data_IF_804398266562
#
_entry.id   IF_804398266562
#
_cell.length_a   1.000
_cell.length_b   1.000
_cell.length_c   1.000
_cell.angle_alpha   90.00
_cell.angle_beta   90.00
_cell.angle_gamma   90.00
#
_symmetry.space_group_name_H-M   'P 1'
#
loop_
_entity.id
_entity.type
_entity.pdbx_description
1 polymer ?
#
# COMPACT_ATOMS: atom_id res chain seq x y z
N UNK A 1 -6.89 14.89 28.80
CA UNK A 1 -5.64 14.38 28.42
C UNK A 1 -4.43 15.09 29.49
N UNK A 2 -3.93 14.19 30.50
CA UNK A 2 -3.02 14.52 31.42
C UNK A 2 -1.65 15.04 30.15
N UNK A 3 -1.09 16.36 30.68
CA UNK A 3 -0.08 16.33 30.07
C UNK A 3 1.35 15.63 30.01
N UNK A 4 1.25 14.60 30.64
CA UNK A 4 1.98 13.27 30.74
C UNK A 4 2.37 12.79 29.61
N UNK A 5 1.09 12.59 28.53
CA UNK A 5 1.46 12.12 28.03
C UNK A 5 2.15 13.14 26.31
N UNK A 6 1.95 13.87 26.51
CA UNK A 6 2.68 14.70 25.46
C UNK A 6 3.89 15.26 26.00
N UNK A 7 4.67 15.16 27.29
CA UNK A 7 5.70 15.32 27.91
C UNK A 7 6.98 14.06 27.16
N UNK A 8 5.81 12.90 27.74
CA UNK A 8 6.97 11.82 27.35
C UNK A 8 7.10 11.74 25.75
N UNK A 9 6.19 12.00 25.13
CA UNK A 9 6.15 12.39 23.33
C UNK A 9 7.90 13.35 22.96
N UNK A 10 7.64 14.35 24.22
CA UNK A 10 8.93 15.39 23.18
C UNK A 10 9.85 14.92 24.41
N UNK A 11 9.50 14.44 25.48
CA UNK A 11 11.14 13.87 25.92
C UNK A 11 12.15 13.03 24.95
N UNK A 12 11.25 12.21 24.67
CA UNK A 12 12.08 11.59 23.25
C UNK A 12 12.33 12.04 22.46
N UNK A 13 11.69 13.27 21.77
CA UNK A 13 12.28 13.99 20.50
C UNK A 13 13.63 14.66 20.90
N UNK A 14 13.82 14.98 21.98
CA UNK A 14 15.03 15.89 22.19
C UNK A 14 16.50 14.75 23.03
N UNK A 15 16.30 13.67 21.83
CA UNK A 15 17.53 13.16 22.08
C UNK A 15 18.18 13.68 20.55
N UNK A 16 19.47 13.69 21.44
CA UNK A 16 20.41 14.41 19.81
C UNK A 16 20.63 13.34 18.52
N UNK A 17 19.89 13.52 17.55
CA UNK A 17 20.25 12.36 16.40
C UNK A 17 21.64 12.27 16.47
N UNK A 18 22.39 11.06 16.69
CA UNK A 18 23.77 10.66 16.37
C UNK A 18 24.06 9.91 15.21
N UNK A 19 24.42 10.69 13.95
CA UNK A 19 24.17 10.20 12.75
C UNK A 19 25.42 9.20 12.62
N UNK A 20 25.62 8.60 13.51
CA UNK A 20 26.72 6.99 13.85
C UNK A 20 25.82 6.29 14.34
N UNK A 21 24.42 6.31 14.67
CA UNK A 21 23.74 5.48 15.02
C UNK A 21 23.05 4.62 14.30
N UNK A 22 23.39 3.43 13.62
CA UNK A 22 22.55 2.60 13.05
C UNK A 22 21.34 2.07 13.44
N UNK A 23 20.37 2.26 12.65
CA UNK A 23 18.93 1.47 12.96
C UNK A 23 19.49 0.25 13.72
N UNK A 24 18.29 0.41 15.61
CA UNK A 24 18.24 -0.41 16.40
C UNK A 24 17.79 -2.09 15.70
N UNK A 25 19.01 -2.63 16.06
CA UNK A 25 18.93 -4.33 16.06
C UNK A 25 18.64 -4.79 17.73
N UNK A 26 18.12 -5.50 17.76
CA UNK A 26 17.71 -6.65 19.12
C UNK A 26 18.83 -7.70 18.66
N UNK A 27 18.90 -7.84 19.79
CA UNK A 27 20.37 -8.95 20.34
C UNK A 27 20.26 -9.89 19.23
N UNK A 28 19.13 -10.74 18.83
CA UNK A 28 18.67 -11.50 17.66
C UNK A 28 18.99 -10.74 16.35
N UNK A 29 19.60 -9.68 15.97
CA UNK A 29 19.37 -9.37 14.63
C UNK A 29 18.47 -8.92 13.93
N UNK A 30 17.12 -8.99 14.46
CA UNK A 30 15.85 -7.96 14.01
C UNK A 30 15.79 -6.87 14.53
N UNK A 31 15.42 -6.54 12.64
CA UNK A 31 14.86 -5.08 13.41
C UNK A 31 14.20 -4.87 14.73
N UNK A 32 14.57 -3.16 15.35
CA UNK A 32 14.15 -3.28 16.84
C UNK A 32 12.22 -2.92 16.27
N UNK A 33 11.22 -3.23 16.40
CA UNK A 33 9.79 -3.25 16.12
C UNK A 33 9.74 -1.75 17.05
N UNK A 34 10.33 -0.66 17.65
CA UNK A 34 9.86 0.41 17.98
C UNK A 34 9.71 1.55 16.68
N UNK A 35 9.55 0.68 15.83
CA UNK A 35 9.02 1.85 14.43
C UNK A 35 7.62 1.43 14.47
N UNK A 36 7.25 0.20 15.00
CA UNK A 36 5.88 -0.54 14.36
C UNK A 36 4.88 0.63 15.65
N UNK A 37 5.58 1.72 16.26
CA UNK A 37 4.63 2.15 17.70
C UNK A 37 4.30 3.02 17.33
N UNK A 38 4.73 3.51 16.13
CA UNK A 38 4.61 5.49 15.35
C UNK A 38 3.51 5.08 14.39
N UNK A 39 3.15 3.60 14.03
CA UNK A 39 1.78 3.59 12.77
C UNK A 39 0.36 2.94 13.32
N UNK A 40 0.29 2.68 14.35
CA UNK A 40 -0.73 2.89 15.35
C UNK A 40 -0.80 3.35 16.38
N UNK A 41 -2.41 3.65 17.28
CA UNK A 41 -2.74 3.85 18.65
C UNK A 41 -1.44 2.82 19.61
N UNK A 42 -1.02 3.93 20.76
CA UNK A 42 -0.36 3.41 21.74
C UNK A 42 -1.40 2.77 23.01
N UNK A 43 -1.03 1.94 23.41
CA UNK A 43 -1.38 1.53 24.31
C UNK A 43 -2.20 2.65 25.76
N UNK A 44 -1.97 3.78 25.66
CA UNK A 44 -2.44 4.62 26.42
C UNK A 44 -3.98 4.68 25.57
N UNK A 45 -3.93 4.99 24.39
CA UNK A 45 -5.42 5.50 23.44
C UNK A 45 -5.95 4.19 23.51
N UNK A 46 -5.81 2.82 23.72
CA UNK A 46 -6.06 1.77 24.08
C UNK A 46 -7.10 1.64 25.45
N UNK A 47 -6.51 2.15 26.54
CA UNK A 47 -6.88 1.79 27.35
C UNK A 47 -7.81 3.33 27.86
N UNK A 48 -7.39 4.56 27.09
CA UNK A 48 -8.56 5.40 27.17
C UNK A 48 -9.45 5.22 26.14
N UNK A 49 -9.69 4.49 25.25
CA UNK A 49 -11.25 3.98 24.76
C UNK A 49 -12.03 3.22 25.07
N UNK A 50 -10.87 1.91 25.81
CA UNK A 50 -12.02 0.91 26.98
C UNK A 50 -12.42 1.81 27.97
N UNK A 51 -11.71 2.87 28.70
CA UNK A 51 -12.15 3.52 29.82
C UNK A 51 -13.68 4.07 29.69
N UNK A 52 -13.73 5.07 28.30
CA UNK A 52 -14.61 5.15 27.57
C UNK A 52 -15.59 4.35 27.09
N UNK A 53 -15.52 3.27 27.20
CA UNK A 53 -16.72 2.28 26.76
C UNK A 53 -16.53 2.01 25.05
N UNK A 54 -15.80 2.50 24.43
CA UNK A 54 -15.22 2.78 22.71
C UNK A 54 -14.99 1.01 22.07
N UNK A 55 -15.75 0.06 21.86
CA UNK A 55 -15.16 -1.26 21.28
C UNK A 55 -14.74 -0.65 20.27
N UNK A 56 -13.44 -1.53 20.20
CA UNK A 56 -12.55 -1.17 18.78
C UNK A 56 -13.26 -1.70 17.43
N UNK A 57 -13.59 -1.53 16.33
CA UNK A 57 -13.91 -2.28 15.24
C UNK A 57 -13.02 -3.20 14.93
N UNK A 58 -13.80 -4.29 14.76
CA UNK A 58 -13.35 -5.80 13.85
C UNK A 58 -12.39 -5.58 12.48
N UNK A 59 -11.09 -4.81 12.69
CA UNK A 59 -10.22 -4.98 11.75
C UNK A 59 -10.04 -6.10 10.64
N UNK A 60 -9.53 -7.41 11.11
CA UNK A 60 -9.89 -8.66 10.01
C UNK A 60 -11.29 -8.52 9.41
N UNK A 61 -12.07 -8.56 9.85
CA UNK A 61 -13.51 -8.61 9.25
C UNK A 61 -13.90 -7.17 8.59
N UNK A 62 -13.17 -6.20 8.89
CA UNK A 62 -13.53 -4.59 7.88
C UNK A 62 -12.62 -5.04 6.52
N UNK A 63 -11.20 -5.50 6.75
CA UNK A 63 -10.80 -5.74 5.63
C UNK A 63 -10.63 -6.95 4.81
N UNK A 64 -11.69 -7.66 5.54
CA UNK A 64 -12.24 -8.92 4.35
C UNK A 64 -12.96 -8.05 3.80
N UNK A 65 -14.04 -7.71 4.06
CA UNK A 65 -15.15 -6.81 3.65
C UNK A 65 -14.41 -5.82 2.47
N UNK A 66 -13.74 -5.05 2.48
CA UNK A 66 -13.27 -4.26 1.92
C UNK A 66 -12.82 -4.87 0.45
N UNK A 67 -11.60 -5.83 0.77
CA UNK A 67 -11.39 -6.64 -0.50
C UNK A 67 -12.15 -7.37 -1.10
N UNK A 68 -13.35 -7.85 -0.20
CA UNK A 68 -14.49 -8.62 -1.30
C UNK A 68 -15.19 -7.86 -2.36
N UNK A 69 -15.92 -6.52 -1.58
CA UNK A 69 -15.79 -5.32 -2.34
C UNK A 69 -15.00 -5.08 -3.24
N UNK A 70 -14.26 -5.18 -3.59
CA UNK A 70 -13.41 -4.50 -4.59
C UNK A 70 -13.44 -5.54 -5.81
N UNK A 71 -13.26 -6.91 -5.28
CA UNK A 71 -13.25 -8.00 -6.08
C UNK A 71 -14.25 -8.36 -6.56
N UNK A 72 -15.92 -8.23 -6.19
CA UNK A 72 -17.03 -7.97 -6.86
C UNK A 72 -17.04 -7.04 -8.13
N UNK A 73 -16.26 -5.74 -8.01
CA UNK A 73 -16.30 -4.87 -8.72
C UNK A 73 -15.22 -5.51 -9.83
N UNK A 74 -14.33 -5.83 -9.58
CA UNK A 74 -13.56 -6.10 -10.48
C UNK A 74 -13.98 -7.34 -11.40
N UNK A 75 -14.67 -8.07 -10.63
CA UNK A 75 -15.87 -9.51 -11.34
C UNK A 75 -16.41 -8.63 -12.50
N UNK A 76 -17.64 -7.94 -11.77
CA UNK A 76 -18.77 -7.47 -12.39
C UNK A 76 -18.35 -6.32 -13.39
N UNK A 77 -17.39 -5.69 -13.94
CA UNK A 77 -16.52 -5.42 -14.82
C UNK A 77 -15.49 -6.14 -15.94
N UNK A 78 -15.49 -7.28 -15.47
CA UNK A 78 -14.78 -8.34 -16.44
C UNK A 78 -13.49 -8.01 -16.97
N UNK A 79 -12.54 -7.41 -15.53
CA UNK A 79 -11.13 -7.20 -15.50
C UNK A 79 -10.76 -8.10 -14.82
N UNK A 80 -9.08 -8.70 -15.41
CA UNK A 80 -7.95 -9.08 -14.68
C UNK A 80 -7.61 -8.55 -13.76
N UNK A 81 -8.41 -7.32 -12.94
CA UNK A 81 -7.48 -6.55 -11.84
C UNK A 81 -7.84 -5.53 -11.70
N UNK A 82 -7.62 -4.83 -10.76
CA UNK A 82 -7.70 -3.57 -10.08
C UNK A 82 -6.19 -3.22 -9.76
N UNK A 83 -5.21 -2.15 -10.36
CA UNK A 83 -4.17 -1.46 -10.17
C UNK A 83 -4.24 0.00 -9.44
N UNK A 84 -3.89 0.05 -8.17
CA UNK A 84 -4.12 1.22 -7.68
C UNK A 84 -3.00 1.67 -7.21
N UNK A 85 -2.69 3.22 -7.76
CA UNK A 85 -1.66 4.15 -7.52
C UNK A 85 -2.06 5.23 -6.03
N UNK A 86 -3.46 5.54 -6.02
CA UNK A 86 -3.71 6.24 -5.31
C UNK A 86 -3.62 5.99 -3.79
N UNK A 87 -3.32 6.36 -2.45
CA UNK A 87 -2.95 5.93 -1.46
C UNK A 87 -4.44 6.00 -0.62
N UNK A 88 -5.11 6.72 -1.32
CA UNK A 88 -6.39 6.46 -0.25
C UNK A 88 -6.97 4.84 -0.91
N UNK A 89 -6.62 5.30 -1.92
CA UNK A 89 -7.34 3.77 -2.48
C UNK A 89 -6.39 2.25 -1.57
N UNK A 90 -5.00 2.42 -1.76
CA UNK A 90 -4.05 1.40 -1.19
C UNK A 90 -4.70 1.38 -0.17
N UNK A 91 -4.90 2.75 0.80
CA UNK A 91 -5.18 1.99 2.20
C UNK A 91 -6.65 1.62 2.09
N UNK A 92 -7.51 1.99 1.75
CA UNK A 92 -8.72 0.73 1.67
C UNK A 92 -8.79 -0.51 1.57
N UNK A 93 -7.61 -0.65 0.00
CA UNK A 93 -7.78 -2.24 0.54
C UNK A 93 -6.76 -2.81 1.20
N UNK A 94 -5.97 -1.72 1.40
CA UNK A 94 -4.92 -2.73 2.22
C UNK A 94 -4.52 -2.55 3.44
N UNK A 95 -5.44 -1.68 4.33
CA UNK A 95 -5.62 -0.95 5.54
C UNK A 95 -3.66 -0.85 6.24
N UNK A 96 -2.98 -0.20 4.80
CA UNK A 96 -1.12 0.01 5.08
C UNK A 96 -1.07 1.40 4.77
N UNK A 97 -0.55 2.08 4.79
CA UNK A 97 0.15 3.35 4.95
C UNK A 97 1.00 3.61 5.15
N UNK A 98 1.78 4.53 4.17
CA UNK A 98 3.49 4.58 3.98
C UNK A 98 3.58 5.93 3.71
N UNK A 99 4.27 7.02 4.17
CA UNK A 99 4.36 8.52 3.66
C UNK A 99 3.56 9.25 2.29
N UNK A 100 2.20 8.96 2.90
CA UNK A 100 0.88 9.08 2.73
C UNK A 100 0.96 10.41 1.92
N UNK A 101 1.47 11.58 1.98
CA UNK A 101 1.73 13.11 1.19
C UNK A 101 2.62 12.87 0.23
N UNK A 102 3.92 12.09 0.35
CA UNK A 102 4.77 12.16 -0.57
C UNK A 102 4.09 11.11 -1.58
N UNK A 103 3.45 10.08 -1.33
CA UNK A 103 3.10 8.84 -2.59
C UNK A 103 2.55 9.32 -3.00
N UNK A 104 1.34 10.45 -2.76
CA UNK A 104 -0.04 10.93 -3.49
C UNK A 104 0.63 11.99 -4.47
N UNK A 105 1.76 12.47 -4.01
CA UNK A 105 2.55 13.58 -5.40
C UNK A 105 3.41 12.14 -6.26
N UNK A 106 3.94 11.47 -5.62
CA UNK A 106 5.00 10.43 -6.61
C UNK A 106 4.45 8.96 -6.43
N UNK A 107 4.29 8.43 -7.29
CA UNK A 107 3.35 7.41 -7.58
C UNK A 107 5.16 5.88 -7.32
N UNK A 108 5.09 5.78 -6.14
CA UNK A 108 5.98 5.13 -5.70
C UNK A 108 5.82 3.72 -4.98
N UNK A 109 4.29 3.36 -5.11
CA UNK A 109 3.46 2.17 -4.43
C UNK A 109 2.39 1.92 -5.46
N UNK A 110 2.00 0.75 -5.31
CA UNK A 110 1.16 -0.09 -6.31
C UNK A 110 0.78 -1.36 -5.73
N UNK A 111 -0.51 -1.06 -5.52
CA UNK A 111 -1.39 -2.70 -5.13
C UNK A 111 -2.23 -2.89 -5.90
N UNK A 112 -1.99 -4.18 -6.60
CA UNK A 112 -2.72 -5.21 -7.45
C UNK A 112 -3.58 -5.98 -6.43
N UNK A 113 -5.04 -5.74 -6.98
CA UNK A 113 -6.12 -6.40 -6.50
C UNK A 113 -6.79 -7.27 -7.49
N UNK A 114 -6.62 -8.93 -7.07
CA UNK A 114 -6.81 -9.96 -8.21
C UNK A 114 -8.34 -10.00 -7.83
N UNK A 115 -8.85 -10.44 -8.74
CA UNK A 115 -10.65 -11.10 -9.18
C UNK A 115 -10.49 -11.56 -7.89
N UNK A 116 -9.78 -12.89 -7.29
CA UNK A 116 -10.04 -13.45 -6.22
C UNK A 116 -8.26 -14.03 -5.72
N UNK A 117 -8.66 -14.16 -4.55
CA UNK A 117 -7.29 -14.21 -3.75
C UNK A 117 -6.69 -13.13 -3.13
N UNK A 118 -5.08 -12.95 -2.77
CA UNK A 118 -4.52 -12.25 -1.69
C UNK A 118 -4.09 -11.03 -3.14
N UNK A 119 -3.78 -10.35 -2.68
CA UNK A 119 -3.35 -8.84 -3.31
C UNK A 119 -1.85 -9.11 -3.27
N UNK A 120 -1.04 -8.21 -4.26
CA UNK A 120 0.55 -8.07 -4.93
C UNK A 120 0.08 -6.30 -4.20
N UNK A 121 1.73 -6.82 -3.85
CA UNK A 121 1.84 -5.09 -3.19
C UNK A 121 3.30 -4.54 -3.78
N UNK A 122 3.81 -3.16 -4.42
CA UNK A 122 4.53 -2.95 -4.29
C UNK A 122 4.76 -1.97 -3.76
N UNK A 123 5.85 -2.15 -2.36
CA UNK A 123 5.95 -1.24 -1.68
C UNK A 123 7.17 -0.20 -1.87
N UNK A 124 7.50 0.77 -1.03
CA UNK A 124 8.53 1.84 -1.23
C UNK A 124 9.76 0.82 -0.65
N UNK A 125 11.04 1.24 -1.49
CA UNK A 125 12.23 0.27 -0.99
C UNK A 125 12.47 0.52 0.49
N UNK A 126 13.07 -0.97 0.78
CA UNK A 126 12.91 -0.90 2.42
C UNK A 126 11.69 -0.74 3.30
N UNK A 127 10.69 -0.37 2.94
CA UNK A 127 9.49 -0.39 3.64
C UNK A 127 8.64 -1.32 4.12
N UNK A 128 8.91 -2.32 3.31
CA UNK A 128 8.18 -4.20 2.88
C UNK A 128 7.69 -4.53 4.68
N UNK A 129 8.42 -4.29 5.65
CA UNK A 129 8.27 -4.05 7.23
C UNK A 129 7.08 -3.66 7.67
N UNK A 130 6.71 -2.66 6.39
CA UNK A 130 5.09 -1.86 7.20
C UNK A 130 4.21 -2.82 6.66
N UNK A 131 4.43 -3.39 5.67
CA UNK A 131 3.10 -4.13 5.51
C UNK A 131 3.06 -5.63 5.55
N UNK A 132 4.23 -6.40 5.23
CA UNK A 132 4.34 -8.06 5.72
C UNK A 132 3.70 -8.69 6.80
N UNK A 133 3.12 -7.63 7.66
CA UNK A 133 1.86 -8.09 9.00
C UNK A 133 0.70 -8.73 8.24
N UNK A 134 0.20 -7.55 6.86
CA UNK A 134 -1.28 -7.85 6.69
C UNK A 134 -1.50 -9.10 5.94
N UNK A 135 -2.26 -9.46 6.46
CA UNK A 135 -2.93 -10.60 6.18
C UNK A 135 -3.45 -11.42 4.83
N UNK A 136 -3.88 -9.91 4.25
CA UNK A 136 -4.86 -10.20 2.92
C UNK A 136 -3.58 -9.71 1.60
N UNK A 137 -2.51 -9.52 2.14
CA UNK A 137 -1.13 -9.11 1.23
C UNK A 137 -0.60 -10.63 0.79
N UNK A 138 -0.64 -10.67 -0.13
CA UNK A 138 -0.09 -12.41 -0.65
C UNK A 138 1.56 -12.45 -1.01
N UNK A 139 1.87 -11.18 -1.69
CA UNK A 139 3.39 -10.97 -2.17
C UNK A 139 3.95 -9.66 -1.90
N UNK A 140 5.12 -9.28 -1.40
CA UNK A 140 5.52 -7.83 -1.65
C UNK A 140 6.51 -8.11 -2.54
N UNK A 141 6.56 -6.71 -3.34
CA UNK A 141 7.68 -6.73 -4.06
C UNK A 141 7.85 -5.04 -4.54
N UNK A 142 9.23 -5.02 -4.83
CA UNK A 142 10.02 -3.52 -4.90
C UNK A 142 9.60 -2.92 -6.31
N UNK A 143 9.54 -1.75 -6.97
CA UNK A 143 10.14 -1.00 -7.97
C UNK A 143 8.79 -0.65 -8.54
N UNK A 144 7.93 0.02 -8.43
CA UNK A 144 6.69 0.61 -8.71
C UNK A 144 7.16 2.25 -8.62
N UNK A 145 8.51 2.55 -9.07
CA UNK A 145 8.70 4.03 -9.17
C UNK A 145 9.08 4.09 -10.44
N UNK A 146 8.05 4.92 -11.56
CA UNK A 146 8.96 5.13 -12.53
C UNK A 146 8.56 7.01 -12.96
N UNK A 147 8.64 7.53 -11.56
CA UNK A 147 8.64 8.88 -12.21
C UNK A 147 9.88 9.91 -12.24
N UNK A 148 10.45 10.90 -13.26
CA UNK A 148 11.19 11.34 -13.40
C UNK A 148 12.42 11.99 -12.06
N UNK A 149 11.67 12.12 -10.98
CA UNK A 149 12.53 12.85 -9.74
C UNK A 149 13.13 11.32 -9.25
N UNK A 150 12.77 10.40 -9.30
CA UNK A 150 13.67 8.97 -8.64
C UNK A 150 14.31 8.31 -9.67
N UNK A 151 13.72 8.71 -11.16
CA UNK A 151 14.03 7.47 -12.67
C UNK A 151 14.98 8.17 -13.53
N UNK A 152 14.97 9.96 -13.32
CA UNK A 152 15.58 10.42 -14.13
C UNK A 152 15.35 9.89 -15.72
N UNK A 153 16.49 9.82 -16.26
CA UNK A 153 16.24 9.33 -17.72
C UNK A 153 15.84 8.46 -18.14
N UNK A 154 16.38 7.51 -16.85
CA UNK A 154 15.73 5.88 -16.76
C UNK A 154 14.13 5.54 -16.77
N UNK A 155 13.09 6.79 -16.48
CA UNK A 155 12.05 6.70 -16.34
C UNK A 155 11.32 5.55 -17.17
N UNK A 156 11.44 5.73 -18.49
CA UNK A 156 10.98 4.62 -19.35
C UNK A 156 11.39 3.29 -19.19
N UNK A 157 12.82 3.46 -18.84
CA UNK A 157 13.33 1.67 -18.66
C UNK A 157 12.23 1.25 -17.15
N UNK A 158 12.13 2.18 -16.21
CA UNK A 158 11.66 1.76 -15.02
C UNK A 158 9.94 1.15 -15.33
N UNK A 159 9.49 2.26 -16.13
CA UNK A 159 8.17 1.92 -16.39
C UNK A 159 7.98 0.54 -17.47
N UNK A 160 8.30 0.32 -17.94
CA UNK A 160 8.51 -1.08 -18.90
C UNK A 160 8.98 -1.95 -18.27
N UNK A 161 10.07 -2.26 -17.35
CA UNK A 161 10.18 -3.46 -16.11
C UNK A 161 8.97 -3.38 -15.24
N UNK A 162 8.17 -2.16 -14.64
CA UNK A 162 6.99 -2.56 -14.10
C UNK A 162 6.40 -3.22 -14.42
N UNK A 163 5.93 -2.71 -15.85
CA UNK A 163 4.94 -3.39 -16.71
C UNK A 163 4.99 -4.93 -17.16
N UNK A 164 6.61 -5.30 -17.59
CA UNK A 164 6.44 -6.65 -17.42
C UNK A 164 5.92 -7.52 -16.36
N UNK A 165 6.43 -6.93 -14.89
CA UNK A 165 5.94 -7.43 -13.74
C UNK A 165 4.40 -7.30 -13.44
N UNK A 166 3.66 -6.49 -14.36
CA UNK A 166 2.10 -5.98 -14.08
C UNK A 166 1.55 -7.52 -15.39
N UNK A 167 2.50 -7.48 -16.46
CA UNK A 167 2.16 -8.77 -17.18
C UNK A 167 2.04 -9.73 -16.59
N UNK A 168 3.53 -10.74 -15.83
CA UNK A 168 3.33 -11.52 -15.32
C UNK A 168 2.78 -12.23 -14.32
N UNK A 169 1.76 -11.07 -13.56
CA UNK A 169 1.05 -11.24 -12.12
C UNK A 169 -0.51 -11.04 -13.11
N UNK A 170 -0.56 -10.41 -14.12
CA UNK A 170 -1.97 -10.80 -14.97
C UNK A 170 -2.29 -12.41 -15.26
N UNK A 171 -0.97 -12.51 -15.92
CA UNK A 171 -1.09 -14.03 -16.18
C UNK A 171 -1.25 -14.85 -15.39
N UNK A 172 -0.97 -14.96 -13.98
CA UNK A 172 -1.00 -15.60 -13.08
C UNK A 172 -2.11 -15.58 -12.38
N UNK A 173 -2.66 -14.98 -12.22
CA UNK A 173 -4.48 -14.26 -11.47
C UNK A 173 -5.32 -14.44 -12.36
N UNK A 174 -5.06 -14.16 -13.40
CA UNK A 174 -6.38 -14.02 -14.65
C UNK A 174 -6.04 -14.55 -16.29
N UNK A 175 -5.17 -15.38 -15.77
CA UNK A 175 -4.58 -16.20 -17.26
C UNK A 175 -5.01 -15.33 -18.53
N UNK A 176 -5.58 -15.39 -19.50
CA UNK A 176 -5.77 -14.55 -20.72
C UNK A 176 -6.41 -12.92 -20.84
N UNK A 177 -6.99 -13.18 -19.72
CA UNK A 177 -7.48 -11.49 -19.47
C UNK A 177 -6.39 -10.28 -19.03
N UNK A 178 -6.37 -9.60 -20.55
CA UNK A 178 -5.54 -8.61 -20.23
C UNK A 178 -6.55 -7.00 -19.82
N UNK A 179 -7.80 -7.01 -18.96
CA UNK A 179 -8.80 -5.69 -19.44
C UNK A 179 -8.18 -5.43 -17.19
N UNK A 180 -7.17 -4.60 -17.45
CA UNK A 180 -6.98 -3.95 -16.09
C UNK A 180 -7.55 -2.39 -15.95
N UNK A 181 -7.95 -2.51 -14.42
CA UNK A 181 -8.75 -1.29 -13.89
C UNK A 181 -7.59 -0.22 -13.24
N UNK A 182 -6.89 0.69 -13.87
CA UNK A 182 -6.69 1.55 -13.19
C UNK A 182 -6.97 3.00 -12.53
N UNK A 183 -6.68 2.82 -11.33
CA UNK A 183 -7.28 4.42 -10.53
C UNK A 183 -6.32 5.43 -10.89
N UNK A 184 -5.26 5.48 -10.92
CA UNK A 184 -4.51 6.34 -11.71
C UNK A 184 -2.72 6.26 -12.02
N UNK A 185 -1.97 6.80 -12.71
CA UNK A 185 -0.97 6.09 -13.78
C UNK A 185 -0.34 7.16 -14.31
N UNK A 186 0.87 7.61 -14.15
CA UNK A 186 1.91 7.66 -14.76
C UNK A 186 1.92 7.69 -16.31
N UNK A 187 2.19 8.93 -17.29
CA UNK A 187 2.07 8.75 -18.49
C UNK A 187 2.94 7.16 -19.47
N UNK A 188 4.05 7.21 -18.98
CA UNK A 188 5.25 6.89 -19.20
C UNK A 188 4.77 5.08 -18.90
N UNK A 189 4.19 4.48 -17.37
CA UNK A 189 3.26 3.69 -17.34
C UNK A 189 2.47 3.30 -17.99
N UNK A 190 1.60 3.91 -18.38
CA UNK A 190 0.16 3.96 -19.08
C UNK A 190 0.84 3.22 -20.75
N UNK A 191 1.69 4.13 -20.92
CA UNK A 191 2.37 3.43 -22.67
C UNK A 191 2.90 2.50 -22.24
N UNK A 192 3.72 2.16 -21.08
CA UNK A 192 4.32 0.76 -21.20
C UNK A 192 3.23 -0.41 -21.32
N UNK A 193 2.44 -0.12 -20.16
CA UNK A 193 1.52 -1.26 -19.91
C UNK A 193 0.45 -2.10 -21.20
N UNK A 194 0.12 -0.25 -22.20
CA UNK A 194 -0.63 -0.84 -23.15
C UNK A 194 0.24 -1.48 -24.37
N UNK A 195 1.59 -0.83 -24.18
CA UNK A 195 2.60 -1.74 -25.58
C UNK A 195 3.06 -3.01 -25.00
N UNK A 196 2.31 -3.34 -23.90
CA UNK A 196 2.53 -5.05 -23.68
C UNK A 196 1.18 -5.98 -23.58
N UNK A 197 0.37 -4.86 -24.29
CA UNK A 197 -1.08 -5.54 -24.59
C UNK A 197 -2.07 -5.53 -23.84
N UNK A 198 -1.57 -4.73 -22.45
CA UNK A 198 -2.89 -4.21 -21.27
C UNK A 198 -3.87 -3.36 -21.78
N UNK A 199 -4.73 -3.90 -21.55
CA UNK A 199 -5.96 -2.63 -21.82
C UNK A 199 -6.69 -2.13 -20.76
N UNK A 200 -6.49 -1.20 -20.77
CA UNK A 200 -6.20 -0.06 -19.39
C UNK A 200 -7.57 1.12 -19.57
N UNK A 201 -8.07 0.67 -18.35
CA UNK A 201 -9.45 1.35 -18.12
C UNK A 201 -9.48 2.10 -16.80
N UNK A 202 -10.07 2.89 -16.70
CA UNK A 202 -10.48 3.66 -15.54
C UNK A 202 -10.77 2.66 -14.48
N UNK A 203 -10.14 2.68 -13.38
CA UNK A 203 -10.56 2.47 -12.06
C UNK A 203 -11.56 2.83 -11.28
N UNK A 204 -11.37 3.87 -11.16
CA UNK A 204 -12.34 4.99 -10.58
C UNK A 204 -13.26 4.73 -10.41
N UNK A 205 -14.31 4.11 -11.30
CA UNK A 205 -15.64 4.38 -10.78
C UNK A 205 -15.60 2.26 -10.01
N UNK A 206 -14.87 1.88 -10.67
CA UNK A 206 -14.66 0.09 -9.52
C UNK A 206 -13.97 0.57 -8.13
N UNK A 207 -13.46 1.22 -8.21
CA UNK A 207 -13.12 2.09 -6.34
C UNK A 207 -14.34 2.87 -5.58
N UNK A 208 -14.76 3.65 -6.59
CA UNK A 208 -16.06 4.57 -5.99
C UNK A 208 -17.33 3.69 -5.76
N UNK A 209 -17.59 2.46 -6.37
CA UNK A 209 -18.70 1.59 -6.32
C UNK A 209 -18.29 0.68 -5.12
N UNK A 210 -16.93 0.44 -4.74
CA UNK A 210 -16.59 -0.56 -3.86
C UNK A 210 -17.19 0.45 -2.72
N UNK A 211 -17.13 1.30 -2.98
CA UNK A 211 -17.17 2.15 -1.37
C UNK A 211 -18.33 2.84 -0.83
N UNK A 212 -18.59 2.90 -1.73
CA UNK A 212 -20.81 2.76 -1.80
C UNK A 212 -21.52 2.33 -0.97
N UNK A 213 -21.61 2.42 0.08
CA UNK A 213 -22.34 1.05 1.14
C UNK A 213 -23.70 2.08 1.15
#
# INVERSE_FOLDING_TARGET
MSELSYEHRIVGSNRKIDPTRRAHLKADLTPDDNDRVEIGPIKLAFDERRAAGIVPPDLPALRAYRLQHLQEQIRKHDCAGLLLFDPLNIRYATDCTNMQLWIAHNMARAVYVPPEGKMVLWDFHNCDHLSAHLPLIGELQGGASFFYFETGDQTQFAADKFAAQIVDVLQQHAGSNRRLAVDKIEIPGFQALTQNGVDVISGQVLTEHARAV
#
